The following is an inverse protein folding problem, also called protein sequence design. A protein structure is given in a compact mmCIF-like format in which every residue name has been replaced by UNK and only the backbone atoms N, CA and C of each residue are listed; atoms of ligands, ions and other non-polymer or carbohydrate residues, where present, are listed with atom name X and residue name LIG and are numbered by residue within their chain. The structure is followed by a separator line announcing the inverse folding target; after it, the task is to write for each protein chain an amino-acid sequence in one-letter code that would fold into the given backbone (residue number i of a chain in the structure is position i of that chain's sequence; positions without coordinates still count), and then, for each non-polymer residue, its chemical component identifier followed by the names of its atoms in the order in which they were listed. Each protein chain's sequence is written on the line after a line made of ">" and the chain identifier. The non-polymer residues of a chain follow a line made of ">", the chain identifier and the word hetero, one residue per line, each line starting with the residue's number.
data_IF_403007540044
#
_entry.id   IF_403007540044
#
_cell.length_a   1.000
_cell.length_b   1.000
_cell.length_c   1.000
_cell.angle_alpha   90.00
_cell.angle_beta   90.00
_cell.angle_gamma   90.00
#
_symmetry.space_group_name_H-M   'P 1'
#
loop_
_entity.id
_entity.type
_entity.pdbx_description
1 polymer ?
#
# COMPACT_ATOMS: atom_id res chain seq x y z
N UNK A 1 57.02 -55.89 -40.62
CA UNK A 1 56.69 -55.29 -39.00
C UNK A 1 55.63 -54.22 -39.25
N UNK A 2 54.39 -54.69 -38.90
CA UNK A 2 53.31 -53.90 -39.11
C UNK A 2 52.84 -53.14 -37.90
N UNK A 3 52.74 -51.71 -37.51
CA UNK A 3 52.58 -51.30 -36.29
C UNK A 3 50.99 -50.97 -36.32
N UNK A 4 50.28 -51.51 -35.22
CA UNK A 4 49.05 -51.77 -34.63
C UNK A 4 48.76 -50.16 -34.20
N UNK A 5 47.90 -49.03 -34.68
CA UNK A 5 47.78 -47.86 -34.15
C UNK A 5 46.53 -47.89 -33.49
N UNK A 6 46.41 -48.43 -32.04
CA UNK A 6 44.70 -48.15 -31.43
C UNK A 6 44.40 -46.77 -31.26
N UNK A 7 43.42 -46.41 -31.96
CA UNK A 7 42.25 -45.27 -31.59
C UNK A 7 42.00 -45.48 -30.44
N UNK A 8 42.18 -44.56 -29.38
CA UNK A 8 41.30 -44.38 -27.83
C UNK A 8 40.01 -43.55 -28.29
N UNK A 9 39.20 -44.03 -28.27
CA UNK A 9 37.87 -42.90 -28.39
C UNK A 9 37.25 -42.51 -26.88
N UNK A 10 37.87 -40.98 -26.61
CA UNK A 10 37.45 -40.40 -25.58
C UNK A 10 35.79 -39.92 -26.06
N UNK A 11 34.97 -40.63 -25.02
CA UNK A 11 33.33 -40.06 -24.39
C UNK A 11 33.71 -39.25 -23.35
N UNK A 12 33.91 -37.79 -24.57
CA UNK A 12 33.30 -36.31 -23.12
C UNK A 12 31.85 -36.68 -23.05
N UNK A 13 31.52 -37.09 -21.70
CA UNK A 13 30.49 -36.51 -21.07
C UNK A 13 30.57 -35.22 -20.41
N UNK A 14 29.97 -34.58 -21.21
CA UNK A 14 29.18 -33.18 -21.02
C UNK A 14 28.25 -33.20 -19.80
N UNK A 15 28.88 -33.25 -18.82
CA UNK A 15 28.17 -32.58 -16.89
C UNK A 15 27.32 -31.64 -17.29
N UNK A 16 26.09 -30.93 -17.85
CA UNK A 16 25.15 -30.09 -17.77
C UNK A 16 25.37 -29.48 -16.24
N UNK A 17 25.61 -28.05 -15.75
CA UNK A 17 25.78 -28.08 -14.49
C UNK A 17 24.52 -27.81 -14.06
N UNK A 18 24.09 -28.53 -13.12
CA UNK A 18 22.80 -28.20 -11.61
C UNK A 18 22.70 -27.15 -11.35
N UNK A 19 22.11 -26.40 -12.04
CA UNK A 19 22.20 -25.20 -11.54
C UNK A 19 21.28 -25.78 -10.02
N UNK A 20 22.13 -26.10 -9.04
CA UNK A 20 21.11 -26.12 -7.35
C UNK A 20 20.65 -24.57 -7.39
N UNK A 21 19.61 -24.61 -7.00
CA UNK A 21 19.23 -23.30 -6.53
C UNK A 21 19.63 -23.92 -4.85
N UNK A 22 20.74 -22.97 -4.47
CA UNK A 22 20.84 -22.54 -3.21
C UNK A 22 19.67 -21.96 -2.64
N UNK A 23 18.95 -22.56 -1.79
CA UNK A 23 17.90 -22.24 -0.73
C UNK A 23 18.76 -20.87 -0.19
N UNK A 24 18.03 -19.93 -0.91
CA UNK A 24 18.61 -18.61 -0.20
C UNK A 24 17.71 -18.55 0.99
N UNK A 25 18.69 -18.26 1.87
CA UNK A 25 18.73 -18.49 3.38
C UNK A 25 17.07 -17.73 3.56
N UNK A 26 16.09 -17.31 4.12
CA UNK A 26 15.17 -16.20 4.12
C UNK A 26 15.60 -15.00 4.16
N UNK A 27 15.67 -14.05 2.75
CA UNK A 27 15.96 -12.60 2.47
C UNK A 27 14.81 -12.32 3.51
N UNK A 28 15.31 -11.23 4.25
CA UNK A 28 13.56 -10.80 5.24
C UNK A 28 12.96 -11.27 6.09
N UNK A 29 13.45 -12.40 6.79
CA UNK A 29 12.96 -13.64 7.55
C UNK A 29 11.73 -14.36 7.20
N UNK A 30 11.44 -14.19 5.82
CA UNK A 30 10.53 -15.00 5.05
C UNK A 30 11.12 -16.35 4.38
N UNK A 31 10.03 -17.38 4.52
CA UNK A 31 10.59 -18.90 4.56
C UNK A 31 10.40 -18.77 2.74
N UNK A 32 10.67 -19.45 2.01
CA UNK A 32 10.70 -19.39 0.46
C UNK A 32 10.85 -20.81 0.14
N UNK A 33 9.68 -20.60 -0.84
CA UNK A 33 9.59 -22.46 -1.95
C UNK A 33 9.24 -21.69 -3.43
N UNK A 34 9.48 -23.26 -3.50
CA UNK A 34 9.41 -23.20 -5.62
C UNK A 34 8.13 -22.85 -6.03
N UNK A 35 7.82 -22.00 -6.48
CA UNK A 35 6.36 -21.98 -6.88
C UNK A 35 5.47 -23.02 -7.72
N UNK A 36 6.12 -24.01 -7.87
CA UNK A 36 5.24 -24.94 -8.15
C UNK A 36 4.98 -25.65 -7.11
N UNK A 37 6.13 -26.00 -6.54
CA UNK A 37 5.62 -26.52 -5.08
C UNK A 37 4.38 -25.79 -4.27
N UNK A 38 4.28 -24.70 -4.52
CA UNK A 38 2.87 -23.88 -3.61
C UNK A 38 2.08 -24.00 -4.59
N UNK A 39 1.38 -24.79 -5.81
CA UNK A 39 0.96 -24.42 -6.57
C UNK A 39 0.78 -23.83 -7.67
N UNK A 40 1.61 -23.11 -7.79
CA UNK A 40 1.83 -21.97 -8.80
C UNK A 40 2.28 -22.05 -9.83
N UNK A 41 1.93 -22.06 -11.39
CA UNK A 41 2.38 -21.75 -12.46
C UNK A 41 3.60 -20.88 -13.03
N UNK A 42 4.84 -21.68 -12.62
CA UNK A 42 6.30 -20.97 -13.15
C UNK A 42 6.38 -20.13 -14.44
N UNK A 43 5.75 -20.29 -15.14
CA UNK A 43 5.71 -20.40 -16.81
C UNK A 43 4.60 -19.00 -16.58
N UNK A 44 3.63 -18.64 -16.29
CA UNK A 44 2.40 -17.73 -15.72
C UNK A 44 3.17 -16.60 -15.72
N UNK A 45 3.75 -16.80 -14.39
CA UNK A 45 4.84 -15.66 -13.28
C UNK A 45 5.81 -15.31 -14.20
N UNK A 46 6.19 -16.40 -14.98
CA UNK A 46 7.39 -15.61 -15.86
C UNK A 46 7.05 -15.02 -17.11
N UNK A 47 6.07 -15.29 -17.93
CA UNK A 47 4.84 -13.97 -18.38
C UNK A 47 4.71 -13.06 -18.16
N UNK A 48 4.18 -13.17 -16.65
CA UNK A 48 4.09 -11.46 -15.95
C UNK A 48 4.93 -10.89 -16.00
N UNK A 49 6.13 -11.44 -15.56
CA UNK A 49 7.85 -10.66 -15.29
C UNK A 49 7.66 -10.25 -16.64
N UNK A 50 8.02 -11.26 -17.82
CA UNK A 50 8.42 -10.36 -19.28
C UNK A 50 7.42 -9.18 -19.40
N UNK A 51 6.50 -9.34 -19.16
CA UNK A 51 5.34 -7.75 -19.48
C UNK A 51 5.86 -6.60 -18.59
N UNK A 52 6.41 -6.61 -17.37
CA UNK A 52 7.01 -6.34 -16.51
C UNK A 52 8.39 -5.45 -17.02
N UNK A 53 9.12 -6.33 -17.17
CA UNK A 53 9.89 -6.05 -18.30
C UNK A 53 10.08 -4.99 -19.74
N UNK A 54 9.21 -5.44 -20.17
CA UNK A 54 8.81 -5.47 -21.54
C UNK A 54 8.38 -3.60 -21.20
N UNK A 55 8.24 -3.14 -19.97
CA UNK A 55 7.55 -1.72 -19.84
C UNK A 55 6.37 -1.58 -20.08
N UNK A 56 5.32 -2.57 -20.09
CA UNK A 56 3.92 -2.35 -20.66
C UNK A 56 3.30 -1.87 -19.38
N UNK A 57 3.43 -1.90 -18.11
CA UNK A 57 2.67 -1.47 -17.11
C UNK A 57 3.61 0.03 -16.93
N UNK A 58 4.83 0.79 -17.51
CA UNK A 58 5.28 1.68 -16.71
C UNK A 58 6.83 1.31 -16.25
N UNK A 59 7.13 2.05 -15.09
CA UNK A 59 8.30 1.56 -14.04
C UNK A 59 7.69 0.70 -13.20
N UNK A 60 7.46 -0.28 -13.11
CA UNK A 60 7.54 -1.34 -12.16
C UNK A 60 8.96 -1.54 -11.24
N UNK A 61 8.67 -1.46 -10.00
CA UNK A 61 9.81 -1.51 -9.21
C UNK A 61 10.45 -2.99 -8.58
N UNK A 62 9.28 -3.55 -8.13
CA UNK A 62 9.18 -4.71 -7.98
C UNK A 62 7.83 -5.69 -7.99
N UNK A 63 7.72 -6.42 -7.80
CA UNK A 63 7.16 -7.75 -7.82
C UNK A 63 7.16 -8.64 -6.54
N UNK A 64 6.83 -9.13 -5.77
CA UNK A 64 7.00 -9.96 -4.67
C UNK A 64 5.62 -10.80 -4.29
N UNK A 65 5.76 -12.34 -4.56
CA UNK A 65 4.65 -13.08 -4.66
C UNK A 65 4.63 -14.00 -3.39
N UNK A 66 3.90 -13.97 -2.12
CA UNK A 66 3.44 -15.07 -1.34
C UNK A 66 3.07 -16.01 -2.01
N UNK A 67 2.83 -17.17 -1.38
CA UNK A 67 1.83 -18.49 -0.87
C UNK A 67 1.62 -19.02 -0.22
N UNK A 68 1.18 -19.48 0.84
CA UNK A 68 0.97 -20.63 1.81
C UNK A 68 1.70 -20.01 2.83
N UNK A 69 2.04 -18.40 2.73
CA UNK A 69 2.99 -17.56 3.70
C UNK A 69 4.30 -17.97 3.40
N UNK A 70 4.45 -18.41 2.06
CA UNK A 70 6.36 -18.53 1.24
C UNK A 70 6.24 -17.93 0.35
N UNK A 71 7.29 -17.29 0.39
CA UNK A 71 7.91 -16.42 -0.80
C UNK A 71 8.19 -17.36 -2.00
N UNK A 72 7.45 -17.35 -2.91
CA UNK A 72 7.23 -18.23 -4.65
C UNK A 72 7.78 -17.45 -5.83
N UNK A 73 7.91 -15.83 -5.41
CA UNK A 73 8.45 -14.79 -6.30
C UNK A 73 9.04 -14.16 -5.92
N UNK A 74 10.04 -13.25 -6.29
CA UNK A 74 11.04 -12.11 -5.56
C UNK A 74 11.49 -11.06 -6.74
N UNK A 75 11.14 -10.30 -7.28
CA UNK A 75 12.16 -9.70 -8.14
C UNK A 75 12.08 -8.35 -8.47
N UNK A 76 13.12 -7.16 -8.36
CA UNK A 76 13.29 -5.85 -7.99
C UNK A 76 13.69 -5.99 -9.60
N UNK A 77 13.57 -4.69 -10.33
CA UNK A 77 13.68 -3.93 -11.51
C UNK A 77 14.19 -2.78 -11.59
N UNK A 78 15.41 -2.47 -11.86
CA UNK A 78 15.84 -1.26 -12.01
C UNK A 78 16.01 0.14 -12.96
N UNK A 79 15.41 1.41 -12.20
CA UNK A 79 15.14 2.40 -13.33
C UNK A 79 16.09 3.44 -12.49
N UNK A 80 16.71 4.21 -13.77
CA UNK A 80 17.36 5.62 -13.81
C UNK A 80 16.44 6.39 -13.72
N UNK A 81 16.02 6.79 -12.20
CA UNK A 81 15.22 7.82 -12.05
C UNK A 81 16.20 9.15 -12.01
N UNK A 82 17.12 9.42 -12.01
CA UNK A 82 17.80 10.73 -12.11
C UNK A 82 17.69 10.75 -13.74
N UNK A 83 17.55 10.21 -14.71
CA UNK A 83 17.22 10.21 -16.06
C UNK A 83 15.67 10.55 -16.38
N UNK A 84 14.69 9.52 -15.62
CA UNK A 84 13.61 10.24 -16.19
C UNK A 84 12.92 11.37 -15.36
N UNK A 85 13.28 11.65 -13.98
CA UNK A 85 12.44 12.81 -13.18
C UNK A 85 13.55 13.72 -13.07
N UNK A 86 14.96 13.75 -12.58
CA UNK A 86 15.55 14.81 -12.40
C UNK A 86 15.29 15.80 -12.97
N UNK A 87 15.74 16.00 -14.18
CA UNK A 87 15.38 17.99 -14.82
C UNK A 87 13.83 18.50 -13.75
N UNK A 88 12.85 17.83 -13.48
CA UNK A 88 11.49 18.07 -12.94
C UNK A 88 11.81 18.52 -11.95
N UNK A 89 12.99 18.06 -11.17
CA UNK A 89 12.81 17.87 -9.67
C UNK A 89 13.06 19.69 -9.20
N UNK A 90 13.89 20.44 -10.52
CA UNK A 90 13.86 21.63 -9.91
C UNK A 90 12.50 22.81 -10.71
N UNK A 91 11.89 22.04 -11.22
CA UNK A 91 10.55 22.77 -11.70
C UNK A 91 9.24 22.76 -11.05
N UNK A 92 8.97 24.49 -10.54
CA UNK A 92 8.01 24.50 -10.17
C UNK A 92 6.73 23.83 -10.50
N UNK A 93 5.96 22.73 -9.94
CA UNK A 93 4.49 21.86 -10.06
C UNK A 93 3.70 21.68 -8.86
N UNK A 94 2.43 21.22 -9.04
CA UNK A 94 1.36 20.76 -7.94
C UNK A 94 2.22 19.57 -7.27
N UNK A 95 3.27 18.91 -7.92
CA UNK A 95 3.87 17.49 -7.50
C UNK A 95 5.64 17.95 -6.91
N UNK A 96 5.73 19.10 -6.52
CA UNK A 96 6.56 20.06 -5.56
C UNK A 96 6.10 21.33 -5.49
N UNK A 97 5.39 21.01 -4.14
CA UNK A 97 4.62 22.54 -3.69
C UNK A 97 5.09 23.26 -3.35
N UNK A 98 6.55 22.48 -2.07
CA UNK A 98 6.93 23.14 -1.41
C UNK A 98 8.93 23.72 -1.75
N UNK A 99 9.54 22.61 -1.37
CA UNK A 99 10.93 22.68 -0.95
C UNK A 99 11.48 22.25 -1.94
N UNK A 100 11.94 22.64 -3.10
CA UNK A 100 12.71 21.53 -4.27
C UNK A 100 13.34 20.86 -3.68
N UNK A 101 13.86 20.40 -2.35
CA UNK A 101 15.01 19.67 -2.16
C UNK A 101 14.00 18.53 -0.38
N UNK A 102 12.90 18.94 -0.77
CA UNK A 102 12.09 18.50 0.54
C UNK A 102 11.52 17.27 0.25
N UNK A 103 11.10 16.14 0.95
CA UNK A 103 10.03 14.75 0.53
C UNK A 103 8.93 14.95 -0.30
N UNK A 104 8.57 16.20 -0.32
CA UNK A 104 7.16 16.54 -0.97
C UNK A 104 7.42 17.09 -2.45
N UNK A 105 8.94 16.80 -2.78
CA UNK A 105 9.12 16.85 -3.69
C UNK A 105 9.28 15.79 -5.08
N UNK A 106 7.72 15.00 -5.59
CA UNK A 106 8.08 13.95 -5.98
C UNK A 106 8.49 13.49 -7.17
N UNK A 107 9.40 14.53 -8.17
CA UNK A 107 10.35 14.38 -8.68
C UNK A 107 11.35 13.96 -8.28
N UNK A 108 11.83 14.52 -7.38
CA UNK A 108 13.14 14.68 -6.82
C UNK A 108 13.94 12.94 -6.37
N UNK A 109 14.96 12.25 -7.24
CA UNK A 109 15.47 11.04 -7.01
C UNK A 109 15.73 10.79 -5.89
N UNK A 110 16.08 11.51 -4.92
CA UNK A 110 16.90 11.44 -3.53
C UNK A 110 15.55 10.74 -2.46
N UNK A 111 14.71 11.14 -2.83
CA UNK A 111 13.15 11.17 -1.68
C UNK A 111 12.81 9.57 -2.54
N UNK A 112 12.24 10.33 -3.59
CA UNK A 112 11.68 9.39 -4.76
C UNK A 112 11.68 8.54 -5.78
N UNK A 113 11.30 7.03 -6.01
CA UNK A 113 10.68 6.14 -5.53
C UNK A 113 11.51 5.75 -3.63
N UNK A 114 12.38 5.53 -3.88
CA UNK A 114 13.12 5.21 -3.00
C UNK A 114 13.65 6.47 -1.80
N UNK A 115 13.37 6.00 -0.67
CA UNK A 115 14.10 7.10 0.68
C UNK A 115 15.61 6.99 0.54
N UNK A 116 16.06 8.14 0.45
CA UNK A 116 17.65 8.51 0.39
C UNK A 116 18.37 7.37 -0.50
N UNK A 117 17.56 6.75 -1.67
CA UNK A 117 18.02 5.65 -2.29
C UNK A 117 18.51 4.55 -1.35
N UNK A 118 17.56 4.13 -0.53
CA UNK A 118 18.08 2.84 0.11
C UNK A 118 16.63 2.05 -0.37
N UNK A 119 16.78 0.67 0.86
CA UNK A 119 15.61 0.12 -0.12
C UNK A 119 14.11 0.19 0.10
N UNK A 120 13.65 1.50 1.40
CA UNK A 120 12.38 1.72 1.63
C UNK A 120 11.93 2.70 0.46
N UNK A 121 11.17 1.98 0.03
CA UNK A 121 10.16 2.58 -0.89
C UNK A 121 8.85 3.12 -0.65
N UNK A 122 8.21 4.79 -1.11
CA UNK A 122 7.16 5.01 -1.12
C UNK A 122 5.96 4.72 -1.09
N UNK A 123 5.51 4.52 0.39
CA UNK A 123 3.98 3.75 0.25
C UNK A 123 2.68 4.73 -0.38
N UNK A 124 2.99 6.06 -0.65
CA UNK A 124 1.79 6.67 -0.98
C UNK A 124 0.20 6.55 -0.27
N UNK A 125 -0.59 6.54 -0.98
CA UNK A 125 -2.04 6.64 -0.03
C UNK A 125 -2.46 4.62 0.26
N UNK A 126 -0.97 4.04 0.43
CA UNK A 126 -1.36 2.98 0.80
C UNK A 126 -0.69 3.25 2.45
N UNK A 127 -0.22 4.47 2.88
CA UNK A 127 0.07 4.88 4.06
C UNK A 127 -1.44 4.72 5.04
N UNK A 128 -2.33 5.40 4.41
CA UNK A 128 -3.63 5.09 4.93
C UNK A 128 -4.17 3.97 5.40
N UNK A 129 -3.65 2.80 4.77
CA UNK A 129 -4.12 1.60 5.17
C UNK A 129 -3.26 1.06 6.62
N UNK A 130 -2.04 1.24 6.39
CA UNK A 130 -1.06 1.03 7.57
C UNK A 130 -1.28 1.81 8.66
N UNK A 131 -2.25 3.27 8.76
CA UNK A 131 -2.41 3.91 9.70
C UNK A 131 -4.20 3.41 10.26
N UNK A 132 -4.46 2.93 9.21
CA UNK A 132 -5.80 1.55 10.34
C UNK A 132 -5.56 0.93 10.63
N UNK A 133 -4.44 0.15 10.54
CA UNK A 133 -4.38 -1.14 10.54
C UNK A 133 -3.38 -0.30 12.47
N UNK A 134 -2.60 0.38 12.69
CA UNK A 134 -2.17 0.70 13.91
C UNK A 134 -3.34 1.36 14.16
N UNK A 135 -4.78 1.67 14.05
CA UNK A 135 -5.66 2.32 14.84
C UNK A 135 -6.31 1.05 15.47
N UNK A 136 -6.50 -0.18 14.24
CA UNK A 136 -7.07 -1.47 14.99
C UNK A 136 -6.73 -2.11 15.68
N UNK A 137 -4.66 -1.78 16.08
CA UNK A 137 -4.27 -2.13 17.45
C UNK A 137 -4.39 -1.68 18.44
N UNK A 138 -4.36 0.13 18.45
CA UNK A 138 -5.19 0.79 19.57
C UNK A 138 -6.41 -0.01 20.02
N UNK A 139 -7.30 0.37 18.96
CA UNK A 139 -8.83 -0.28 19.73
C UNK A 139 -8.89 -1.31 20.26
N UNK A 140 -8.25 -2.84 19.54
CA UNK A 140 -8.18 -3.72 20.55
C UNK A 140 -7.55 -3.43 22.06
N UNK A 141 -6.61 -2.45 21.96
CA UNK A 141 -5.97 -2.18 23.46
C UNK A 141 -7.32 -1.31 24.26
N UNK A 142 -7.63 -0.90 24.01
CA UNK A 142 -9.03 0.03 24.65
C UNK A 142 -8.20 1.09 24.61
N UNK A 143 -7.34 1.82 24.10
CA UNK A 143 -6.56 3.26 23.80
C UNK A 143 -7.16 3.88 22.66
N UNK A 144 -7.90 3.77 21.58
CA UNK A 144 -8.49 4.81 20.97
C UNK A 144 -10.01 3.95 21.11
N UNK A 145 -10.83 5.93 20.68
CA UNK A 145 -11.78 5.84 21.33
C UNK A 145 -12.97 5.05 19.75
N UNK A 146 -14.10 4.71 20.55
CA UNK A 146 -15.64 4.25 20.32
C UNK A 146 -15.69 4.48 18.20
N UNK A 147 -15.61 4.05 17.33
CA UNK A 147 -15.75 4.38 16.10
C UNK A 147 -16.87 5.97 15.70
N UNK A 148 -18.44 5.49 16.48
CA UNK A 148 -19.39 6.26 16.43
C UNK A 148 -18.80 7.72 17.34
N UNK A 149 -17.90 8.44 17.81
CA UNK A 149 -17.13 9.03 18.44
C UNK A 149 -17.23 10.48 16.81
N UNK A 150 -18.54 11.37 17.19
CA UNK A 150 -18.53 12.43 17.00
C UNK A 150 -17.03 13.51 16.64
N UNK A 151 -16.39 13.27 15.31
CA UNK A 151 -14.83 13.84 15.02
C UNK A 151 -14.55 15.56 15.92
N UNK A 152 -15.41 16.31 15.63
CA UNK A 152 -15.70 17.88 16.47
C UNK A 152 -15.48 17.53 18.04
N UNK A 153 -15.55 16.10 18.59
CA UNK A 153 -15.15 16.07 20.17
C UNK A 153 -13.10 16.45 20.20
N UNK A 154 -13.06 16.49 19.34
CA UNK A 154 -10.87 16.24 19.42
C UNK A 154 -10.44 17.85 18.79
N UNK A 155 -11.26 18.46 18.23
CA UNK A 155 -11.14 20.18 17.96
C UNK A 155 -11.91 21.23 18.75
N UNK A 156 -11.44 22.26 19.03
CA UNK A 156 -12.34 23.24 19.82
C UNK A 156 -13.07 23.96 18.59
N UNK A 157 -14.34 23.67 18.64
CA UNK A 157 -15.44 24.47 17.91
C UNK A 157 -15.35 25.74 17.28
N UNK A 158 -14.64 26.75 18.11
CA UNK A 158 -14.52 28.02 17.79
C UNK A 158 -13.28 28.31 17.15
N UNK A 159 -12.78 27.02 16.85
CA UNK A 159 -11.41 27.35 15.82
C UNK A 159 -11.98 26.49 14.38
N UNK A 160 -12.98 25.70 14.55
CA UNK A 160 -13.61 25.17 13.31
C UNK A 160 -14.25 25.61 12.35
N UNK A 161 -14.07 25.89 11.03
CA UNK A 161 -14.77 26.65 10.35
C UNK A 161 -15.70 25.88 9.33
N UNK A 162 -17.10 26.73 9.15
CA UNK A 162 -18.49 25.91 8.30
C UNK A 162 -18.62 24.76 8.78
N UNK A 163 -19.25 25.50 10.52
CA UNK A 163 -19.79 24.41 11.05
C UNK A 163 -21.60 24.38 10.91
N UNK A 164 -21.72 22.84 10.76
CA UNK A 164 -23.37 22.90 10.86
C UNK A 164 -23.51 21.23 11.26
N UNK A 165 -25.21 20.97 11.25
CA UNK A 165 -25.39 19.71 11.90
C UNK A 165 -25.42 18.89 11.13
N UNK A 166 -24.25 18.52 9.97
CA UNK A 166 -24.22 17.56 9.69
C UNK A 166 -22.30 17.13 9.63
N UNK A 167 -21.26 18.26 10.04
CA UNK A 167 -20.28 18.02 10.78
C UNK A 167 -20.03 17.60 11.87
N UNK A 168 -21.31 17.86 12.69
CA UNK A 168 -21.80 17.50 14.52
C UNK A 168 -21.35 16.10 14.23
N UNK A 169 -22.39 15.88 13.25
CA UNK A 169 -22.79 14.11 12.95
C UNK A 169 -21.44 13.34 12.36
N UNK A 170 -20.61 13.77 11.83
CA UNK A 170 -19.30 13.18 11.21
C UNK A 170 -18.80 12.63 12.35
N UNK A 171 -18.62 10.93 12.28
CA UNK A 171 -18.05 10.21 13.19
C UNK A 171 -16.62 9.61 12.63
N UNK A 172 -16.26 9.24 13.69
CA UNK A 172 -14.23 8.73 13.15
C UNK A 172 -14.72 7.40 12.17
N UNK A 173 -15.99 6.70 12.30
CA UNK A 173 -16.21 5.83 11.19
C UNK A 173 -16.46 6.19 9.85
N UNK A 174 -17.16 7.42 9.48
CA UNK A 174 -16.79 8.20 8.23
C UNK A 174 -15.43 8.99 7.84
N UNK A 175 -14.46 9.00 8.35
CA UNK A 175 -13.18 8.87 8.18
C UNK A 175 -12.52 7.76 7.48
N UNK A 176 -12.90 6.45 8.39
CA UNK A 176 -12.29 5.39 8.09
C UNK A 176 -12.99 4.96 6.58
N UNK A 177 -13.95 5.17 6.66
CA UNK A 177 -14.78 4.80 5.65
C UNK A 177 -14.62 4.69 4.41
N UNK A 178 -14.11 6.52 4.35
CA UNK A 178 -14.30 7.85 3.24
C UNK A 178 -15.60 8.45 2.69
N UNK A 179 -16.53 8.80 3.97
CA UNK A 179 -17.71 8.58 3.73
C UNK A 179 -17.81 9.70 5.10
N UNK A 180 -16.81 10.85 4.82
CA UNK A 180 -17.19 11.91 5.99
C UNK A 180 -17.72 12.99 5.53
N UNK A 181 -18.08 13.18 4.01
CA UNK A 181 -18.97 14.07 4.09
C UNK A 181 -18.85 15.61 3.53
N UNK A 182 -17.40 15.62 3.78
CA UNK A 182 -16.76 17.19 3.54
C UNK A 182 -16.64 17.27 2.28
N UNK A 183 -16.48 18.51 1.54
CA UNK A 183 -16.30 18.88 0.29
C UNK A 183 -14.84 18.52 -0.01
N UNK A 184 -14.79 17.60 -1.04
CA UNK A 184 -13.05 17.30 -1.30
C UNK A 184 -12.70 16.72 -2.98
N UNK A 185 -11.93 17.14 -3.64
CA UNK A 185 -11.34 16.79 -5.11
C UNK A 185 -10.74 16.43 -5.29
N UNK A 186 -10.19 14.99 -5.05
CA UNK A 186 -9.12 14.55 -5.55
C UNK A 186 -9.06 13.55 -6.44
N UNK A 187 -10.35 13.98 -7.21
CA UNK A 187 -10.93 13.15 -8.68
C UNK A 187 -9.53 13.24 -9.81
N UNK A 188 -9.12 14.67 -9.99
CA UNK A 188 -8.03 15.33 -10.66
C UNK A 188 -6.51 14.40 -10.71
N UNK A 189 -6.29 14.97 -11.31
CA UNK A 189 -4.79 14.72 -11.02
C UNK A 189 -4.01 15.39 -10.16
N UNK A 190 -2.81 14.75 -9.63
CA UNK A 190 -2.71 15.26 -8.76
C UNK A 190 -1.17 16.48 -9.11
N UNK A 191 -0.63 16.52 -10.24
CA UNK A 191 0.21 17.98 -10.65
C UNK A 191 -1.34 18.71 -10.94
N UNK A 192 -2.56 18.99 -10.79
CA UNK A 192 -3.16 20.11 -11.34
C UNK A 192 -3.21 20.58 -9.85
N UNK A 193 -3.29 22.21 -9.77
CA UNK A 193 -3.33 22.55 -8.38
C UNK A 193 -4.53 22.85 -7.89
N UNK A 194 -5.84 22.65 -8.51
CA UNK A 194 -6.77 22.81 -8.00
C UNK A 194 -7.29 20.98 -7.66
N UNK A 195 -6.41 20.36 -7.21
CA UNK A 195 -6.69 19.24 -6.25
C UNK A 195 -6.84 19.39 -4.83
N UNK A 196 -7.64 18.74 -3.94
CA UNK A 196 -7.39 19.11 -2.59
C UNK A 196 -6.27 18.73 -1.99
N UNK A 197 -5.82 17.30 -2.68
CA UNK A 197 -4.80 16.85 -2.20
C UNK A 197 -3.52 17.70 -2.40
N UNK A 198 -3.18 17.93 -3.62
CA UNK A 198 -2.39 19.10 -3.46
C UNK A 198 -2.19 20.27 -3.19
N UNK A 199 -3.19 20.85 -2.55
CA UNK A 199 -3.34 21.91 -2.10
C UNK A 199 -2.89 21.76 -0.25
N UNK A 200 -3.77 20.92 -0.05
CA UNK A 200 -3.76 20.05 1.13
C UNK A 200 -2.29 20.27 1.47
N UNK A 201 -1.53 19.86 0.95
CA UNK A 201 0.39 19.18 0.93
C UNK A 201 0.62 20.84 0.57
N UNK A 202 0.23 21.89 0.19
CA UNK A 202 0.57 23.24 -0.07
C UNK A 202 0.56 24.14 1.37
N UNK A 203 -1.09 23.67 2.41
CA UNK A 203 -1.52 24.20 3.27
C UNK A 203 -0.28 23.97 4.38
N UNK A 204 -0.12 25.39 5.23
CA UNK A 204 0.54 25.05 6.58
C UNK A 204 0.45 24.58 7.49
N UNK A 205 -1.08 24.34 7.73
CA UNK A 205 -1.96 23.61 8.54
C UNK A 205 -2.81 22.55 7.83
N UNK A 206 -2.52 21.34 7.63
CA UNK A 206 -3.19 20.08 7.15
C UNK A 206 -4.27 19.76 7.89
N UNK A 207 -4.31 19.73 9.36
CA UNK A 207 -5.26 19.19 10.18
C UNK A 207 -6.58 20.31 9.60
N UNK A 208 -5.86 21.56 10.05
CA UNK A 208 -6.77 22.64 9.98
C UNK A 208 -7.63 23.50 8.45
N UNK A 209 -6.81 22.66 7.81
CA UNK A 209 -7.26 23.08 6.46
C UNK A 209 -8.71 21.87 6.04
N UNK A 210 -8.08 20.64 6.61
CA UNK A 210 -8.98 19.92 6.39
C UNK A 210 -10.28 19.72 7.15
N UNK A 211 -10.51 20.39 8.91
CA UNK A 211 -11.45 20.21 9.16
C UNK A 211 -12.66 21.55 8.80
N UNK A 212 -11.72 22.40 8.36
CA UNK A 212 -12.51 23.95 8.03
C UNK A 212 -13.19 23.74 6.83
N UNK A 213 -13.00 22.97 5.79
CA UNK A 213 -13.96 22.45 4.51
C UNK A 213 -15.34 22.23 5.12
N UNK A 214 -16.03 23.23 4.29
CA UNK A 214 -17.77 23.00 4.49
C UNK A 214 -18.14 21.15 4.24
N UNK A 215 -19.46 21.40 4.78
CA UNK A 215 -19.93 19.80 4.01
C UNK A 215 -20.54 19.93 2.70
N UNK A 216 -20.17 18.81 1.84
CA UNK A 216 -21.38 18.50 0.53
C UNK A 216 -21.69 17.66 0.73
N UNK A 217 -21.54 16.69 1.09
CA UNK A 217 -22.80 15.62 1.79
C UNK A 217 -22.91 15.30 3.36
N UNK A 218 -24.43 14.55 3.12
CA UNK A 218 -24.47 13.52 4.95
C UNK A 218 -23.33 12.82 5.06
N UNK A 219 -22.38 12.60 6.66
CA UNK A 219 -22.05 11.71 6.12
C UNK A 219 -22.09 10.35 6.64
N UNK A 220 -21.42 9.14 5.77
CA UNK A 220 -21.91 8.11 5.98
C UNK A 220 -22.40 7.77 4.28
N UNK A 221 -23.10 8.48 3.68
CA UNK A 221 -24.40 8.35 2.65
C UNK A 221 -23.21 8.22 1.43
N UNK A 222 -22.12 8.89 1.11
CA UNK A 222 -21.39 8.92 -0.21
C UNK A 222 -19.79 8.35 0.35
N UNK A 223 -19.55 7.82 -0.73
CA UNK A 223 -18.27 7.55 -1.18
C UNK A 223 -17.49 9.05 -1.22
N UNK A 224 -16.38 9.43 -0.84
CA UNK A 224 -15.43 10.56 -1.39
C UNK A 224 -14.21 9.96 -0.77
N UNK A 225 -13.19 9.86 -1.75
CA UNK A 225 -11.77 9.65 -1.60
C UNK A 225 -11.06 10.70 -1.25
N UNK A 226 -10.62 10.96 0.16
CA UNK A 226 -10.11 11.74 0.78
C UNK A 226 -9.08 11.95 1.60
N UNK A 227 -7.88 12.22 1.16
CA UNK A 227 -6.59 12.12 2.00
C UNK A 227 -6.76 12.98 3.30
N UNK A 228 -6.94 13.74 3.16
CA UNK A 228 -7.14 14.74 4.38
C UNK A 228 -8.12 14.37 5.81
N UNK A 229 -9.04 13.44 5.22
CA UNK A 229 -9.90 12.35 6.11
C UNK A 229 -8.52 11.83 6.75
N UNK A 230 -7.75 11.43 6.95
CA UNK A 230 -6.10 10.41 7.34
C UNK A 230 -6.15 11.43 8.08
N UNK A 231 -5.27 12.72 7.85
CA UNK A 231 -4.78 13.46 8.42
C UNK A 231 -5.79 13.96 9.76
N UNK A 232 -7.00 13.82 9.99
CA UNK A 232 -8.09 14.18 10.89
C UNK A 232 -7.87 12.41 11.87
N UNK A 233 -7.44 11.01 11.24
CA UNK A 233 -7.45 10.57 11.90
C UNK A 233 -6.30 10.54 13.06
N UNK A 234 -5.12 10.97 12.18
CA UNK A 234 -3.66 10.69 13.16
C UNK A 234 -3.63 11.78 14.18
N UNK A 235 -4.61 12.89 13.87
CA UNK A 235 -4.69 14.12 15.13
C UNK A 235 -5.41 13.45 15.94
N UNK A 236 -6.99 13.28 15.85
CA UNK A 236 -7.66 12.30 16.93
C UNK A 236 -6.48 11.13 17.41
N UNK A 237 -6.13 10.13 16.78
CA UNK A 237 -5.19 9.15 17.34
C UNK A 237 -4.13 10.02 18.77
N UNK A 238 -3.50 10.63 18.14
CA UNK A 238 -2.47 11.56 19.10
C UNK A 238 -3.30 12.39 20.26
N UNK A 239 -4.53 12.59 20.05
CA UNK A 239 -5.66 13.39 21.00
C UNK A 239 -5.76 12.24 22.28
N UNK A 240 -6.20 10.59 21.59
CA UNK A 240 -6.65 9.93 22.17
C UNK A 240 -5.57 9.06 23.10
N UNK A 241 -4.86 8.49 22.29
CA UNK A 241 -3.25 8.34 22.83
C UNK A 241 -2.35 8.50 23.93
N UNK A 242 -2.10 10.07 23.39
CA UNK A 242 -0.64 10.77 23.97
C UNK A 242 0.04 10.47 23.36
N UNK A 243 -0.02 9.43 22.15
CA UNK A 243 1.22 9.37 21.51
C UNK A 243 0.80 9.41 19.66
N UNK A 244 2.12 9.65 19.35
CA UNK A 244 2.19 9.82 17.60
C UNK A 244 2.17 8.79 17.07
N UNK A 245 1.46 8.56 16.14
CA UNK A 245 1.01 7.21 15.32
C UNK A 245 2.36 6.37 15.33
N UNK A 246 3.21 7.25 14.32
CA UNK A 246 5.03 6.58 14.47
C UNK A 246 5.37 5.74 15.34
N UNK A 247 5.46 6.48 16.80
CA UNK A 247 5.80 5.65 17.83
C UNK A 247 5.52 4.61 18.54
N UNK A 248 3.53 4.81 17.98
CA UNK A 248 3.22 3.90 18.59
C UNK A 248 3.10 2.47 17.66
N UNK A 249 3.22 2.78 16.35
CA UNK A 249 2.79 1.67 15.58
C UNK A 249 4.07 1.07 15.56
N UNK A 250 5.59 1.89 15.80
CA UNK A 250 6.85 1.62 15.53
C UNK A 250 6.47 0.21 17.26
N UNK A 251 6.12 0.87 17.85
CA UNK A 251 5.94 -0.46 19.30
C UNK A 251 5.31 -1.36 19.30
N UNK A 252 4.09 -1.01 18.84
CA UNK A 252 2.84 -2.22 18.96
C UNK A 252 2.52 -2.90 17.37
N UNK A 253 2.94 -2.53 16.27
CA UNK A 253 2.87 -3.07 15.08
C UNK A 253 4.12 -3.59 14.44
N UNK A 254 5.10 -2.37 14.46
CA UNK A 254 6.46 -2.92 13.29
C UNK A 254 7.00 -4.23 14.22
N UNK A 255 7.03 -3.70 15.39
CA UNK A 255 8.46 -4.23 16.10
C UNK A 255 7.98 -6.06 16.32
N UNK A 256 6.77 -6.01 16.68
CA UNK A 256 6.16 -7.31 16.69
C UNK A 256 6.22 -7.91 15.18
N UNK A 257 6.02 -7.67 14.41
CA UNK A 257 6.12 -8.15 12.89
C UNK A 257 7.57 -8.17 12.58
N UNK A 258 8.35 -7.60 13.15
CA UNK A 258 10.13 -8.12 12.44
C UNK A 258 10.16 -6.53 11.61
N UNK A 259 9.77 -5.73 11.68
CA UNK A 259 9.86 -4.68 10.58
C UNK A 259 10.85 -3.89 11.32
N UNK A 260 12.32 -3.30 11.19
CA UNK A 260 13.26 -2.90 11.56
C UNK A 260 13.41 -1.71 11.09
N UNK A 261 13.50 -0.98 9.58
CA UNK A 261 13.39 -0.13 9.12
C UNK A 261 12.43 0.27 8.21
N UNK A 262 12.21 1.58 8.72
CA UNK A 262 11.15 2.47 8.02
C UNK A 262 11.35 4.37 8.18
N UNK A 263 10.73 4.97 7.45
CA UNK A 263 11.38 6.64 7.16
C UNK A 263 9.30 6.91 7.21
N UNK A 264 9.14 7.75 8.03
CA UNK A 264 8.03 8.37 7.80
C UNK A 264 7.92 9.81 7.63
N UNK A 265 7.70 10.40 6.28
CA UNK A 265 7.66 11.85 6.40
C UNK A 265 6.39 12.71 7.93
N UNK A 266 7.13 14.03 7.88
CA UNK A 266 6.00 14.87 9.06
C UNK A 266 5.51 15.64 8.24
N UNK A 267 4.04 16.37 8.44
CA UNK A 267 3.41 17.43 8.08
C UNK A 267 3.85 18.80 8.93
N UNK A 268 3.97 19.79 8.58
CA UNK A 268 3.95 20.87 9.31
C UNK A 268 4.40 20.73 10.77
N UNK A 269 3.07 20.74 11.17
CA UNK A 269 2.92 21.02 12.76
C UNK A 269 3.34 19.30 13.57
N UNK A 270 4.16 18.46 12.79
CA UNK A 270 5.26 17.27 13.25
C UNK A 270 4.33 15.98 13.83
N UNK A 271 3.02 16.11 13.40
CA UNK A 271 2.05 15.15 13.00
C UNK A 271 2.93 13.84 11.59
N UNK A 272 2.75 12.78 11.81
CA UNK A 272 3.24 11.95 10.29
C UNK A 272 2.15 12.54 9.69
N UNK A 273 2.22 12.67 8.35
CA UNK A 273 1.59 12.05 6.73
C UNK A 273 1.15 11.00 6.63
N UNK A 274 0.28 10.83 7.16
CA UNK A 274 -0.70 9.49 7.66
C UNK A 274 -1.07 9.17 6.35
N UNK A 275 -1.74 10.02 5.30
CA UNK A 275 -2.06 9.85 4.04
C UNK A 275 -1.27 9.31 2.77
N UNK A 276 0.14 9.68 3.48
CA UNK A 276 1.16 9.37 1.46
C UNK A 276 2.99 9.19 2.54
N UNK A 277 3.10 9.65 3.61
CA UNK A 277 4.36 9.84 4.36
C UNK A 277 4.98 8.03 4.22
N UNK A 278 4.76 7.01 4.35
CA UNK A 278 5.34 5.92 4.88
C UNK A 278 6.29 5.42 3.92
N UNK A 279 7.29 4.94 4.08
CA UNK A 279 8.83 4.15 3.42
C UNK A 279 8.42 2.66 3.74
N UNK A 280 8.91 1.40 3.60
CA UNK A 280 8.79 0.17 4.09
C UNK A 280 9.68 -0.30 2.90
N UNK A 281 10.47 -1.48 3.11
CA UNK A 281 10.79 -2.30 1.87
C UNK A 281 9.35 -3.64 1.66
N UNK A 282 9.40 -4.45 0.78
CA UNK A 282 8.11 -4.89 -0.41
C UNK A 282 7.77 -6.06 0.82
N UNK A 283 9.17 -6.34 1.17
CA UNK A 283 8.78 -7.51 2.41
C UNK A 283 8.00 -7.17 3.40
N UNK A 284 8.19 -6.21 4.07
CA UNK A 284 7.71 -5.41 5.08
C UNK A 284 6.48 -5.15 5.06
N UNK A 285 5.94 -4.75 3.65
CA UNK A 285 4.84 -4.35 3.43
C UNK A 285 4.10 -5.54 3.37
N UNK A 286 4.01 -6.60 2.95
CA UNK A 286 3.91 -7.85 2.85
C UNK A 286 3.31 -8.52 3.92
N UNK A 287 4.49 -8.44 4.58
CA UNK A 287 4.01 -8.66 6.33
C UNK A 287 2.36 -7.99 6.94
N UNK A 288 2.31 -6.94 6.53
CA UNK A 288 1.34 -5.83 6.89
C UNK A 288 0.22 -6.66 6.53
N UNK A 289 -0.13 -6.76 5.04
CA UNK A 289 -1.19 -7.76 4.28
C UNK A 289 -1.26 -9.35 4.22
N UNK A 290 -0.12 -9.78 5.02
CA UNK A 290 -0.37 -11.33 5.41
C UNK A 290 -1.18 -11.11 6.98
N UNK A 291 -0.64 -10.30 7.81
CA UNK A 291 -1.77 -10.06 9.08
C UNK A 291 -2.90 -10.20 8.55
N UNK A 292 -3.41 -9.24 7.96
CA UNK A 292 -4.94 -9.03 7.76
C UNK A 292 -5.11 -10.43 6.87
N UNK A 293 -4.57 -10.68 6.47
CA UNK A 293 -5.08 -12.04 5.66
C UNK A 293 -4.96 -13.24 6.81
N UNK A 294 -4.62 -13.06 7.98
CA UNK A 294 -4.28 -14.54 9.05
C UNK A 294 -5.02 -13.79 9.73
N UNK A 295 -6.41 -12.81 9.61
CA UNK A 295 -6.98 -12.05 10.65
C UNK A 295 -6.49 -11.52 11.58
N UNK A 296 -5.57 -10.94 11.70
CA UNK A 296 -4.98 -10.26 12.44
C UNK A 296 -4.06 -10.78 13.47
N UNK A 297 -3.61 -11.79 13.28
CA UNK A 297 -2.94 -12.79 14.23
C UNK A 297 -1.23 -13.07 13.42
N UNK A 298 -0.11 -12.93 14.14
CA UNK A 298 1.12 -12.96 13.73
C UNK A 298 1.93 -13.77 14.48
N UNK A 299 2.45 -14.92 13.83
CA UNK A 299 3.70 -15.83 14.96
C UNK A 299 2.56 -16.57 16.02
N UNK A 300 1.46 -16.81 16.09
CA UNK A 300 0.70 -16.66 17.26
C UNK A 300 0.10 -16.05 18.24
N UNK A 301 0.41 -14.73 17.95
CA UNK A 301 0.28 -13.48 18.45
C UNK A 301 -0.89 -12.51 17.99
N UNK A 302 -2.14 -12.42 18.68
CA UNK A 302 -3.27 -11.21 17.86
C UNK A 302 -2.41 -10.03 18.58
N UNK A 303 -2.19 -9.09 16.71
CA UNK A 303 -1.76 -8.20 16.99
C UNK A 303 -3.01 -7.29 16.57
N UNK A 304 -3.21 -6.72 16.16
CA UNK A 304 -5.04 -6.53 15.00
C UNK A 304 -6.42 -7.61 16.10
N UNK A 305 -7.26 -6.80 16.50
CA UNK A 305 -8.29 -7.77 17.03
C UNK A 305 -8.69 -8.37 15.41
N UNK A 306 -9.32 -9.74 15.63
CA UNK A 306 -10.26 -10.19 14.50
C UNK A 306 -11.30 -9.66 13.65
N UNK A 307 -12.48 -8.95 15.07
CA UNK A 307 -13.43 -8.25 14.63
C UNK A 307 -13.24 -7.05 14.18
N UNK A 308 -11.71 -6.21 14.23
CA UNK A 308 -11.28 -5.03 13.63
C UNK A 308 -11.24 -5.48 11.93
N UNK A 309 -10.63 -6.62 11.57
CA UNK A 309 -10.29 -6.87 10.64
C UNK A 309 -11.22 -7.59 9.93
N UNK A 310 -12.14 -8.26 10.18
CA UNK A 310 -13.18 -8.17 9.77
C UNK A 310 -14.10 -7.24 9.24
N UNK A 311 -14.29 -6.52 10.34
CA UNK A 311 -14.81 -4.97 10.07
C UNK A 311 -14.27 -4.26 8.79
N UNK A 312 -12.90 -4.11 9.06
CA UNK A 312 -12.06 -3.55 8.03
C UNK A 312 -12.47 -4.19 6.20
N UNK A 313 -12.56 -5.30 6.21
CA UNK A 313 -12.89 -5.96 4.78
C UNK A 313 -14.15 -6.07 4.50
N UNK A 314 -15.18 -5.64 5.40
CA UNK A 314 -16.70 -5.65 5.23
C UNK A 314 -16.93 -4.51 3.94
N UNK A 315 -17.61 -4.81 3.14
CA UNK A 315 -18.18 -3.29 2.27
C UNK A 315 -18.50 -2.67 2.65
N UNK A 316 -18.26 -1.63 3.33
CA UNK A 316 -19.04 -0.20 4.07
C UNK A 316 -19.72 0.50 2.84
N UNK A 317 -19.10 0.45 1.72
CA UNK A 317 -19.96 1.56 0.85
C UNK A 317 -19.53 1.05 -0.26
N UNK A 318 -20.06 1.50 -1.63
CA UNK A 318 -19.67 1.00 -2.82
C UNK A 318 -19.13 2.24 -3.44
N UNK A 319 -17.42 2.45 -4.26
CA UNK A 319 -16.75 3.48 -4.27
C UNK A 319 -17.77 4.65 -5.76
N UNK A 320 -18.51 3.86 -6.37
CA UNK A 320 -19.58 5.07 -6.96
C UNK A 320 -20.81 4.25 -7.38
N UNK A 321 -21.93 4.50 -8.04
CA UNK A 321 -22.98 3.55 -7.70
C UNK A 321 -23.35 2.59 -8.66
N UNK A 322 -22.62 2.78 -10.07
CA UNK A 322 -22.47 1.57 -10.41
C UNK A 322 -21.50 0.68 -9.99
N UNK A 323 -20.65 0.94 -9.60
CA UNK A 323 -19.22 0.52 -8.67
C UNK A 323 -19.20 -1.13 -8.11
N UNK A 324 -18.53 -2.18 -8.89
CA UNK A 324 -18.54 -3.08 -8.33
C UNK A 324 -17.31 -3.36 -7.45
N UNK A 325 -16.34 -2.17 -7.43
CA UNK A 325 -15.69 -2.09 -6.15
C UNK A 325 -16.01 -1.55 -5.03
N UNK A 326 -15.82 -1.66 -3.68
CA UNK A 326 -16.11 -1.34 -2.54
C UNK A 326 -15.02 -1.41 -1.63
N UNK A 327 -15.60 -0.79 -0.72
CA UNK A 327 -14.26 0.18 0.25
C UNK A 327 -14.90 -0.07 2.02
N UNK A 328 -13.49 -0.83 2.65
CA UNK A 328 -13.39 -0.55 4.33
C UNK A 328 -13.06 0.71 4.94
N UNK A 329 -12.29 -0.15 6.10
CA UNK A 329 -11.08 1.15 6.94
C UNK A 329 -10.12 1.07 6.15
N UNK A 330 -10.03 1.76 5.28
CA UNK A 330 -8.91 1.86 4.33
C UNK A 330 -8.47 1.03 3.44
N UNK A 331 -9.50 -0.04 2.95
CA UNK A 331 -9.03 -1.42 2.01
C UNK A 331 -9.71 -1.18 0.54
N UNK A 332 -9.12 -1.07 -0.54
CA UNK A 332 -9.92 -1.73 -1.49
C UNK A 332 -10.18 -2.78 -1.61
N UNK A 333 -11.65 -3.13 -1.73
CA UNK A 333 -12.43 -4.95 -1.58
C UNK A 333 -13.05 -4.62 -3.43
N UNK A 334 -12.00 -5.55 -3.87
CA UNK A 334 -12.09 -6.09 -5.49
C UNK A 334 -12.72 -7.52 -5.85
N UNK A 335 -13.88 -7.25 -6.29
CA UNK A 335 -14.70 -8.60 -6.51
C UNK A 335 -13.73 -9.67 -7.77
N UNK A 336 -13.50 -10.73 -7.62
CA UNK A 336 -12.87 -11.75 -8.45
C UNK A 336 -13.22 -11.51 -9.77
N UNK A 337 -14.56 -11.54 -9.98
CA UNK A 337 -15.24 -11.38 -11.31
C UNK A 337 -16.48 -10.37 -11.41
N UNK A 338 -17.18 -9.95 -12.36
CA UNK A 338 -18.45 -9.29 -12.09
C UNK A 338 -19.32 -10.32 -11.62
N UNK A 339 -20.37 -9.87 -10.91
CA UNK A 339 -20.99 -10.64 -9.72
C UNK A 339 -20.69 -11.73 -8.84
N UNK A 340 -19.04 -11.29 -8.29
CA UNK A 340 -18.55 -12.51 -7.57
C UNK A 340 -19.08 -11.67 -6.12
N UNK A 341 -19.37 -12.67 -5.66
CA UNK A 341 -19.14 -12.46 -3.67
C UNK A 341 -17.79 -12.65 -3.12
N UNK A 342 -16.71 -13.25 -3.60
CA UNK A 342 -15.54 -13.21 -3.27
C UNK A 342 -14.43 -12.10 -3.71
N UNK A 343 -13.97 -11.60 -2.39
CA UNK A 343 -13.37 -10.10 -2.71
C UNK A 343 -11.91 -10.33 -1.94
N UNK A 344 -10.86 -9.92 -3.17
CA UNK A 344 -9.47 -9.31 -3.12
C UNK A 344 -9.67 -8.18 -2.28
N UNK A 345 -8.97 -8.03 -1.25
CA UNK A 345 -8.71 -6.63 -0.44
C UNK A 345 -6.96 -6.20 -0.97
N UNK A 346 -6.75 -4.70 -0.72
CA UNK A 346 -5.79 -4.08 -1.59
C UNK A 346 -5.88 -2.78 -0.75
N UNK A 347 -4.72 -2.34 -0.86
CA UNK A 347 -3.63 -0.98 -0.60
C UNK A 347 -4.07 -0.41 -1.52
N UNK A 348 -3.82 0.81 -2.45
CA UNK A 348 -3.62 1.91 -3.50
C UNK A 348 -3.17 2.78 -3.18
N UNK A 349 -1.57 3.09 -4.00
CA UNK A 349 -1.13 3.87 -3.34
C UNK A 349 -0.55 4.89 -5.30
N UNK A 350 -0.72 6.07 -4.76
CA UNK A 350 -0.29 6.67 -6.10
C UNK A 350 1.39 6.36 -6.64
N UNK A 351 1.61 6.67 -8.21
CA UNK A 351 2.87 5.55 -8.53
C UNK A 351 2.34 3.98 -8.93
N UNK A 352 1.47 3.46 -8.45
CA UNK A 352 1.39 1.87 -8.54
C UNK A 352 1.83 1.43 -7.27
N UNK A 353 1.89 1.55 -5.99
CA UNK A 353 1.81 0.71 -4.87
C UNK A 353 0.44 -0.03 -4.54
N UNK A 354 0.73 -1.40 -4.63
CA UNK A 354 -0.27 -2.24 -4.89
C UNK A 354 0.39 -3.98 -4.04
N UNK A 355 -0.20 -3.01 -2.37
CA UNK A 355 -0.23 -4.53 -1.93
C UNK A 355 -1.93 -5.41 -2.24
N UNK A 356 -1.48 -6.43 -2.46
CA UNK A 356 -3.20 -7.25 -2.69
C UNK A 356 -2.82 -8.11 -1.58
N UNK A 357 -4.02 -8.80 -1.65
CA UNK A 357 -3.69 -10.03 -0.85
C UNK A 357 -5.88 -10.55 -1.91
N UNK A 358 -5.43 -11.61 -2.16
CA UNK A 358 -6.37 -13.11 -2.79
C UNK A 358 -6.21 -13.92 -1.78
N UNK A 359 -7.55 -14.10 -0.97
CA UNK A 359 -7.64 -14.98 0.62
C UNK A 359 -7.98 -16.12 -0.04
N UNK A 360 -9.19 -16.38 -1.29
CA UNK A 360 -9.55 -17.63 -1.53
C UNK A 360 -8.09 -18.64 -2.29
N UNK A 361 -7.48 -17.84 -2.97
CA UNK A 361 -6.50 -18.45 -3.33
C UNK A 361 -4.78 -18.58 -2.20
N UNK A 362 -4.76 -17.97 -1.37
CA UNK A 362 -3.91 -17.86 -0.21
C UNK A 362 -2.86 -16.89 -0.64
N UNK A 363 -3.25 -15.85 -0.96
CA UNK A 363 -2.24 -15.00 -2.02
C UNK A 363 -1.69 -13.82 -1.36
N UNK A 364 -0.57 -13.21 -0.98
CA UNK A 364 -0.61 -11.87 -1.34
C UNK A 364 0.66 -11.58 -2.18
N UNK A 365 0.48 -10.93 -2.67
CA UNK A 365 0.92 -10.18 -4.08
C UNK A 365 1.60 -8.45 -3.39
N UNK A 366 2.59 -7.85 -4.00
CA UNK A 366 3.56 -6.95 -3.48
C UNK A 366 4.09 -6.12 -4.97
N UNK A 367 3.53 -5.22 -5.38
CA UNK A 367 4.39 -4.49 -6.38
C UNK A 367 4.73 -3.05 -5.64
N UNK A 368 5.44 -2.15 -6.00
CA UNK A 368 6.11 -1.10 -5.94
C UNK A 368 6.35 -0.59 -7.55
N UNK A 369 6.19 0.78 -7.50
CA UNK A 369 6.28 1.46 -8.88
C UNK A 369 6.21 2.81 -9.14
N UNK A 370 7.02 3.49 -9.64
CA UNK A 370 6.74 5.22 -10.27
C UNK A 370 6.49 5.80 -11.09
N UNK A 371 4.94 5.63 -11.08
CA UNK A 371 4.48 6.17 -12.68
C UNK A 371 3.69 7.18 -12.44
N UNK A 372 4.27 8.46 -11.85
CA UNK A 372 3.55 9.71 -11.72
C UNK A 372 3.02 10.75 -12.33
N UNK A 373 3.00 10.26 -13.81
CA UNK A 373 2.93 10.85 -14.77
C UNK A 373 1.90 10.85 -15.71
N UNK A 374 1.06 9.60 -15.30
CA UNK A 374 0.07 9.04 -15.92
C UNK A 374 0.47 7.99 -17.28
N UNK A 375 -0.13 7.70 -17.75
CA UNK A 375 0.26 6.78 -18.97
C UNK A 375 -0.03 5.21 -18.54
N UNK A 376 1.22 4.56 -18.97
CA UNK A 376 1.31 2.99 -18.27
C UNK A 376 1.32 2.49 -17.18
N UNK A 377 0.30 1.94 -16.39
CA UNK A 377 -0.03 1.45 -15.10
C UNK A 377 -0.30 -0.05 -15.19
N UNK A 378 -0.07 -0.59 -14.11
CA UNK A 378 -0.85 -2.01 -13.52
C UNK A 378 -1.85 -1.61 -13.03
N UNK A 379 -3.05 -2.11 -12.81
CA UNK A 379 -4.34 -2.06 -12.63
C UNK A 379 -4.09 -2.84 -11.50
N UNK A 380 -5.32 -2.68 -10.31
CA UNK A 380 -5.39 -3.59 -9.98
C UNK A 380 -6.03 -5.20 -9.51
N UNK A 381 -7.44 -5.11 -11.02
CA UNK A 381 -7.82 -5.60 -12.31
C UNK A 381 -7.00 -6.76 -12.52
N UNK A 382 -5.85 -5.93 -13.33
CA UNK A 382 -4.75 -6.59 -14.54
C UNK A 382 -3.86 -7.73 -13.47
N UNK A 383 -3.51 -6.98 -12.14
CA UNK A 383 -2.67 -7.83 -11.43
C UNK A 383 -3.19 -8.94 -10.58
N UNK A 384 -4.72 -8.80 -10.11
CA UNK A 384 -5.42 -9.82 -9.52
C UNK A 384 -5.86 -11.15 -10.59
N UNK A 385 -6.41 -10.87 -11.70
CA UNK A 385 -6.51 -11.50 -13.01
C UNK A 385 -5.28 -12.11 -13.13
N UNK A 386 -3.79 -11.53 -13.23
CA UNK A 386 -2.53 -12.19 -13.76
C UNK A 386 -2.15 -13.21 -13.01
N UNK A 387 -2.38 -12.99 -11.26
CA UNK A 387 -1.88 -13.65 -10.10
C UNK A 387 -2.56 -14.93 -10.20
N UNK A 388 -4.46 -14.36 -10.22
CA UNK A 388 -5.10 -15.47 -10.27
C UNK A 388 -4.83 -16.64 -11.32
N UNK A 389 -4.97 -16.21 -12.24
CA UNK A 389 -4.45 -16.88 -13.68
C UNK A 389 -3.21 -18.23 -13.47
N UNK A 390 -2.22 -17.40 -12.61
CA UNK A 390 -0.72 -18.49 -12.17
C UNK A 390 -0.99 -19.44 -11.05
N UNK A 391 -2.22 -19.66 -10.30
CA UNK A 391 -2.73 -20.39 -9.70
C UNK A 391 -3.43 -21.83 -9.85
N UNK A 392 -2.34 -22.55 -10.38
CA UNK A 392 -2.24 -23.80 -11.18
C UNK A 392 -3.80 -24.84 -10.35
N UNK A 393 -3.81 -24.93 -8.91
CA UNK A 393 -4.96 -25.36 -8.08
C UNK A 393 -5.51 -24.83 -7.46
N UNK A 394 -6.39 -23.71 -8.44
CA UNK A 394 -7.58 -22.73 -8.28
C UNK A 394 -8.65 -23.61 -7.95
N UNK A 395 -9.59 -23.17 -6.85
CA UNK A 395 -10.92 -23.81 -7.10
C UNK A 395 -11.70 -22.94 -7.80
N UNK A 396 -12.38 -23.33 -8.68
CA UNK A 396 -13.43 -23.19 -9.32
C UNK A 396 -14.88 -21.99 -8.76
#
# INVERSE_FOLDING_TARGET
>A
MRLLSTLTLAVACCLAPSLSLAQSTAAHGWPVSDPKTEGMDPDALARFDADIVSGKYGSVDSMLVIRHGRVVYDRAYTHDYDAIYGQRAGQASALNAHDPSGPYNYFNPWWHPYYRRSNLHTLQSVTKTVASVIIGVASKRGEFPALDTPVLKYFDEKKVASIDDRKRRMTIRNLLTMTAGLEWNESLPYNDPTNSSSILEASADWVQYVIDRPMSDEPGTKFNYNSGATELLAHIFRQATGQDMEEYGAKHLFQPLGIKDWFWKRIPWGLVDSEGGLYLERHDLAKIALLFHQKGAWKGQQIVAEDWVKASLEPAIAVSPNSAVKYGYKWWLYPYAKGDSRLAFAGSGFGGQLPIVIPEDDVVVVFTAWNILGGKSLSHREAIDRIRAAVADRKP
#
